data_IF_743899313466
#
_entry.id   IF_743899313466
#
_cell.length_a   1.000
_cell.length_b   1.000
_cell.length_c   1.000
_cell.angle_alpha   90.00
_cell.angle_beta   90.00
_cell.angle_gamma   90.00
#
_symmetry.space_group_name_H-M   'P 1'
#
loop_
_entity.id
_entity.type
_entity.pdbx_description
1 polymer ?
#
# COMPACT_ATOMS: atom_id res chain seq x y z
N UNK A 1 10.67 -17.55 -22.96
CA UNK A 1 11.62 -17.15 -23.02
C UNK A 1 10.94 -15.68 -22.85
N UNK A 2 10.42 -14.45 -23.59
CA UNK A 2 10.06 -13.12 -23.12
C UNK A 2 9.16 -12.80 -22.37
N UNK A 3 7.82 -13.76 -22.20
CA UNK A 3 6.50 -13.67 -21.17
C UNK A 3 7.25 -14.28 -20.32
N UNK A 4 8.43 -14.96 -19.95
CA UNK A 4 8.35 -15.94 -18.47
C UNK A 4 9.84 -15.21 -18.19
N UNK A 5 10.77 -14.08 -18.84
CA UNK A 5 11.50 -13.12 -18.57
C UNK A 5 10.83 -11.93 -17.78
N UNK A 6 9.54 -11.34 -18.78
CA UNK A 6 8.97 -10.38 -17.90
C UNK A 6 8.12 -10.33 -16.81
N UNK A 7 7.81 -12.44 -16.49
CA UNK A 7 7.03 -12.53 -15.52
C UNK A 7 8.36 -12.69 -14.15
N UNK A 8 9.98 -13.02 -14.57
CA UNK A 8 10.88 -13.13 -14.06
C UNK A 8 11.11 -11.39 -13.36
N UNK A 9 11.04 -10.19 -14.12
CA UNK A 9 10.91 -8.94 -14.20
C UNK A 9 10.27 -8.34 -12.59
N UNK A 10 8.75 -9.03 -12.61
CA UNK A 10 8.09 -8.67 -11.48
C UNK A 10 7.17 -9.49 -10.47
N UNK A 11 7.37 -9.66 -9.40
CA UNK A 11 6.51 -10.39 -8.29
C UNK A 11 5.33 -9.59 -7.59
N UNK A 12 5.23 -10.05 -6.59
CA UNK A 12 3.80 -9.83 -5.46
C UNK A 12 3.91 -9.57 -4.47
N UNK A 13 4.26 -8.42 -3.99
CA UNK A 13 4.10 -8.09 -2.43
C UNK A 13 3.03 -7.44 -1.89
N UNK A 14 2.82 -7.61 -0.88
CA UNK A 14 1.54 -6.89 0.33
C UNK A 14 2.73 -5.40 0.28
N UNK A 15 2.60 -4.21 0.21
CA UNK A 15 2.77 -2.77 -0.42
C UNK A 15 1.79 -1.63 0.43
N UNK A 16 1.51 -1.18 -0.32
CA UNK A 16 0.22 0.28 0.66
C UNK A 16 -0.80 -0.67 1.29
N UNK A 17 -0.64 -0.17 2.39
CA UNK A 17 -1.97 -0.59 3.70
C UNK A 17 -1.83 -2.01 3.58
N UNK A 18 -0.93 -2.63 3.67
CA UNK A 18 -1.08 -4.37 3.57
C UNK A 18 -1.44 -5.09 2.66
N UNK A 19 -2.02 -4.42 1.52
CA UNK A 19 -2.73 -4.72 0.07
C UNK A 19 -1.50 -5.49 -0.56
N UNK A 20 -2.06 -6.62 -1.61
CA UNK A 20 -1.01 -7.22 -2.81
C UNK A 20 -1.18 -6.17 -3.73
N UNK A 21 0.15 -6.17 -4.34
CA UNK A 21 0.58 -5.30 -5.25
C UNK A 21 1.56 -6.13 -6.18
N UNK A 22 1.76 -5.78 -7.60
CA UNK A 22 2.35 -6.46 -8.30
C UNK A 22 3.51 -4.99 -8.91
N UNK A 23 5.11 -5.71 -8.81
CA UNK A 23 5.97 -4.63 -8.52
C UNK A 23 6.74 -5.54 -9.12
N UNK A 24 7.83 -4.51 -10.17
CA UNK A 24 9.02 -4.18 -11.00
C UNK A 24 10.39 -4.73 -10.04
N UNK A 25 10.96 -5.64 -10.12
CA UNK A 25 12.08 -6.17 -9.16
C UNK A 25 13.20 -5.14 -9.11
N UNK A 26 13.29 -4.59 -9.85
CA UNK A 26 14.37 -3.17 -10.00
C UNK A 26 13.84 -2.09 -9.15
N UNK A 27 12.43 -2.35 -8.48
CA UNK A 27 11.67 -0.64 -7.52
C UNK A 27 11.73 -1.59 -6.58
N UNK A 28 12.01 -2.65 -6.29
CA UNK A 28 11.55 -3.21 -5.02
C UNK A 28 12.90 -2.13 -3.70
N UNK A 29 13.85 -1.93 -3.92
CA UNK A 29 14.66 -1.09 -2.84
C UNK A 29 13.99 -0.06 -2.38
N UNK A 30 13.39 0.57 -3.32
CA UNK A 30 12.93 1.92 -3.53
C UNK A 30 11.43 1.81 -2.57
N UNK A 31 10.49 0.67 -3.05
CA UNK A 31 9.16 0.55 -2.82
C UNK A 31 9.50 0.39 -0.87
N UNK A 32 10.20 -0.43 -0.99
CA UNK A 32 10.61 -0.98 0.54
C UNK A 32 11.43 0.52 1.40
N UNK A 33 11.89 1.33 0.90
CA UNK A 33 12.08 2.59 1.51
C UNK A 33 11.08 3.54 1.45
N UNK A 34 10.17 3.66 0.37
CA UNK A 34 8.81 4.47 0.73
C UNK A 34 7.80 4.45 1.56
N UNK A 35 7.57 2.89 1.65
CA UNK A 35 6.77 2.17 2.30
C UNK A 35 6.96 2.31 3.96
N UNK A 36 7.94 2.84 4.12
CA UNK A 36 8.45 3.22 5.78
C UNK A 36 7.75 4.64 5.83
N UNK A 37 7.49 4.15 7.56
CA UNK A 37 6.92 4.98 8.47
C UNK A 37 7.37 6.55 8.37
N UNK A 38 6.60 7.78 8.38
CA UNK A 38 7.03 8.97 8.01
C UNK A 38 7.75 9.18 9.54
N UNK A 39 6.89 8.82 10.84
CA UNK A 39 6.86 9.10 11.76
C UNK A 39 6.38 7.74 12.93
N UNK A 40 6.22 8.02 14.43
CA UNK A 40 6.04 7.30 15.50
C UNK A 40 4.33 7.22 15.42
N UNK A 41 4.04 8.52 14.96
CA UNK A 41 1.96 8.56 15.05
C UNK A 41 1.66 8.01 13.75
N UNK A 42 2.53 8.14 12.27
CA UNK A 42 2.60 7.50 11.15
C UNK A 42 2.71 5.86 11.65
N UNK A 43 3.40 5.35 12.07
CA UNK A 43 3.81 3.93 12.16
C UNK A 43 2.23 3.37 13.08
N UNK A 44 2.16 4.47 14.16
CA UNK A 44 0.66 3.63 15.05
C UNK A 44 -0.38 3.38 14.54
N UNK A 45 -0.67 4.95 13.69
CA UNK A 45 -1.74 4.33 12.42
C UNK A 45 -1.68 3.44 12.00
N UNK A 46 -0.60 3.16 11.01
CA UNK A 46 -0.95 1.90 10.24
C UNK A 46 -1.05 0.55 10.42
N UNK A 47 -0.71 0.44 11.59
CA UNK A 47 -0.53 -1.14 12.28
C UNK A 47 -1.94 -1.19 13.01
N UNK A 48 -2.59 -0.29 13.28
CA UNK A 48 -4.47 -0.48 13.49
C UNK A 48 -4.39 -0.79 14.84
N UNK A 49 -5.09 -1.90 15.00
CA UNK A 49 -5.37 -2.17 16.56
C UNK A 49 -3.96 -2.67 17.47
N UNK A 50 -2.66 -2.92 16.62
CA UNK A 50 -1.25 -3.36 17.60
C UNK A 50 -0.50 -2.38 18.36
N UNK A 51 -1.45 -1.11 18.03
CA UNK A 51 -0.14 0.62 18.48
C UNK A 51 -0.81 0.15 19.63
N UNK A 52 -2.00 0.13 20.34
CA UNK A 52 -2.37 0.09 22.05
C UNK A 52 -1.48 -0.90 22.45
N UNK A 53 -1.49 -1.92 22.15
CA UNK A 53 -1.15 -3.38 22.90
C UNK A 53 0.68 -2.82 22.91
N UNK A 54 1.01 -2.62 21.87
CA UNK A 54 2.74 -2.21 21.93
C UNK A 54 2.84 -1.07 23.04
N UNK A 55 2.28 0.14 22.77
CA UNK A 55 2.20 1.15 23.54
C UNK A 55 1.79 0.68 25.09
N UNK A 56 0.99 -0.17 25.50
CA UNK A 56 1.03 -0.68 26.63
C UNK A 56 1.86 -1.48 27.57
N UNK A 57 3.05 -2.01 26.21
CA UNK A 57 3.67 -2.74 26.72
C UNK A 57 5.35 -1.80 26.67
N UNK A 58 5.15 -0.96 26.62
CA UNK A 58 6.09 0.31 26.46
C UNK A 58 7.18 -0.10 25.24
N UNK A 59 6.44 -0.29 23.85
CA UNK A 59 7.26 -0.47 23.13
C UNK A 59 6.63 0.29 21.82
N UNK A 60 8.20 1.19 20.98
CA UNK A 60 7.75 1.81 19.85
C UNK A 60 6.82 1.44 18.71
N UNK A 61 6.06 1.99 18.01
CA UNK A 61 5.38 1.19 17.01
C UNK A 61 6.65 1.09 16.00
N UNK A 62 7.44 2.04 15.42
CA UNK A 62 8.31 1.64 14.25
C UNK A 62 9.25 0.04 15.02
N UNK A 63 9.74 0.44 15.93
CA UNK A 63 10.27 -0.50 17.00
C UNK A 63 9.37 -2.25 17.14
N UNK A 64 8.30 -2.22 17.11
CA UNK A 64 6.99 -3.26 17.01
C UNK A 64 7.44 -3.46 15.78
N UNK A 65 7.34 -2.81 15.16
CA UNK A 65 7.38 -3.31 13.17
C UNK A 65 8.80 -3.93 13.01
N UNK A 66 9.78 -3.24 13.51
CA UNK A 66 11.09 -4.12 13.08
C UNK A 66 11.34 -5.06 14.07
N UNK A 67 11.14 -5.49 15.50
CA UNK A 67 11.01 -6.82 16.00
C UNK A 67 9.89 -8.21 14.94
N UNK A 68 8.65 -7.42 14.79
CA UNK A 68 7.87 -7.91 14.11
C UNK A 68 8.45 -8.70 12.84
N UNK A 69 9.39 -7.63 11.69
CA UNK A 69 9.67 -8.01 10.55
C UNK A 69 11.09 -8.65 10.63
N UNK A 70 11.95 -9.06 11.92
CA UNK A 70 13.13 -9.99 12.34
C UNK A 70 12.53 -11.09 12.25
N UNK A 71 11.34 -10.94 13.43
CA UNK A 71 11.38 -12.52 14.24
C UNK A 71 10.29 -13.47 12.45
N UNK A 72 9.60 -12.88 11.96
CA UNK A 72 9.00 -13.09 10.38
C UNK A 72 10.33 -13.46 9.89
N UNK A 73 11.44 -12.65 9.32
CA UNK A 73 12.71 -13.28 8.45
C UNK A 73 12.93 -14.43 8.57
N UNK A 74 13.32 -14.74 10.35
CA UNK A 74 14.11 -15.79 10.95
C UNK A 74 12.94 -16.66 10.82
N UNK A 75 11.26 -17.12 10.93
CA UNK A 75 10.73 -17.85 10.47
C UNK A 75 10.42 -18.79 9.44
N UNK A 76 10.70 -17.81 8.19
CA UNK A 76 10.50 -18.01 6.94
C UNK A 76 12.15 -18.82 6.58
N UNK A 77 12.13 -20.06 5.84
CA UNK A 77 12.71 -20.50 5.04
C UNK A 77 13.88 -19.90 3.99
N UNK A 78 15.02 -20.57 4.83
CA UNK A 78 16.12 -20.07 3.87
C UNK A 78 16.19 -20.26 2.42
N UNK A 79 16.28 -21.54 1.84
CA UNK A 79 16.26 -22.38 0.55
C UNK A 79 15.39 -22.59 -0.38
N UNK A 80 14.97 -21.33 -0.51
CA UNK A 80 13.47 -20.92 -1.32
C UNK A 80 12.24 -21.54 -1.56
N UNK A 81 12.04 -22.47 -0.20
CA UNK A 81 10.65 -23.10 -0.29
C UNK A 81 9.64 -21.93 0.33
N UNK A 82 8.93 -22.11 -0.22
CA UNK A 82 7.58 -21.58 0.15
C UNK A 82 6.54 -22.52 1.62
N UNK A 83 6.16 -21.18 2.13
CA UNK A 83 5.76 -21.63 3.68
C UNK A 83 4.00 -20.46 3.43
N UNK A 84 2.91 -20.97 3.41
CA UNK A 84 1.53 -20.61 3.89
C UNK A 84 1.88 -19.78 4.77
N UNK A 85 0.61 -18.61 4.34
CA UNK A 85 0.72 -17.39 5.74
C UNK A 85 -0.20 -18.02 6.88
N UNK A 86 -0.92 -19.41 6.82
CA UNK A 86 -1.21 -20.21 8.28
C UNK A 86 -0.14 -20.64 9.21
N UNK A 87 1.28 -21.56 8.30
CA UNK A 87 2.30 -21.77 9.25
C UNK A 87 2.70 -20.88 9.60
N UNK A 88 3.05 -19.78 8.56
CA UNK A 88 4.21 -18.68 9.01
C UNK A 88 3.59 -17.93 10.29
N UNK A 89 1.72 -17.83 10.52
CA UNK A 89 1.27 -17.20 11.51
C UNK A 89 1.36 -18.21 13.10
N UNK A 90 1.43 -19.52 12.93
CA UNK A 90 1.86 -20.48 13.76
C UNK A 90 3.27 -20.19 14.62
N UNK A 91 4.03 -20.29 13.55
CA UNK A 91 5.67 -19.82 13.34
C UNK A 91 6.19 -18.43 14.46
N UNK A 92 5.19 -17.52 13.73
CA UNK A 92 4.91 -16.34 14.72
C UNK A 92 4.44 -15.85 16.35
N UNK A 93 3.15 -16.58 15.71
CA UNK A 93 2.45 -16.82 17.88
C UNK A 93 3.38 -17.21 18.66
N UNK A 94 4.29 -18.27 18.26
CA UNK A 94 4.94 -19.18 19.20
C UNK A 94 6.23 -18.32 19.40
N UNK A 95 6.58 -17.30 18.98
CA UNK A 95 7.79 -16.68 18.80
C UNK A 95 7.67 -15.22 19.27
N UNK A 96 6.29 -14.63 19.02
CA UNK A 96 6.32 -13.27 19.15
C UNK A 96 5.59 -13.10 20.69
N UNK A 97 6.35 -11.89 21.49
CA UNK A 97 5.05 -11.70 23.26
C UNK A 97 4.04 -11.60 22.78
N UNK A 98 2.96 -11.61 23.70
CA UNK A 98 1.46 -11.19 23.95
C UNK A 98 0.99 -9.65 23.20
N UNK A 99 2.01 -8.95 23.24
CA UNK A 99 1.78 -7.52 22.87
C UNK A 99 1.53 -7.08 21.41
N UNK A 100 2.03 -8.13 20.40
CA UNK A 100 1.89 -8.58 19.37
C UNK A 100 0.83 -9.19 18.46
N UNK A 101 -0.01 -9.93 19.09
CA UNK A 101 -0.84 -10.76 18.83
C UNK A 101 -2.63 -9.95 19.58
N UNK A 102 -3.24 -10.82 18.72
CA UNK A 102 -5.12 -10.82 19.44
C UNK A 102 -5.45 -11.54 19.54
N UNK A 103 -6.28 -11.93 20.47
CA UNK A 103 -7.30 -13.02 20.21
C UNK A 103 -8.71 -12.72 19.22
N UNK A 104 -8.40 -13.47 18.77
CA UNK A 104 -9.72 -13.48 17.37
C UNK A 104 -10.49 -14.14 17.47
N UNK A 105 -11.88 -14.02 17.98
CA UNK A 105 -13.29 -14.60 17.79
C UNK A 105 -13.66 -14.97 16.34
N UNK A 106 -13.17 -14.30 15.45
CA UNK A 106 -13.34 -15.25 13.95
C UNK A 106 -13.02 -16.23 13.34
N UNK A 107 -11.43 -16.21 14.41
CA UNK A 107 -10.71 -17.60 14.33
C UNK A 107 -10.63 -18.20 15.06
N UNK A 108 -11.21 -17.72 16.40
CA UNK A 108 -11.00 -19.19 17.44
C UNK A 108 -9.59 -18.93 18.01
N UNK A 109 -8.97 -18.19 17.74
CA UNK A 109 -7.34 -18.22 17.96
C UNK A 109 -6.74 -17.21 18.41
N UNK A 110 -5.79 -17.39 18.92
CA UNK A 110 -5.15 -16.01 19.32
C UNK A 110 -3.58 -16.10 18.18
N UNK A 111 -3.76 -14.99 17.63
CA UNK A 111 -2.20 -14.68 16.53
C UNK A 111 -2.09 -13.78 16.38
N UNK A 112 -1.07 -13.17 15.77
CA UNK A 112 -0.44 -12.34 15.40
C UNK A 112 -1.12 -11.16 15.04
N UNK A 113 -1.20 -10.01 15.13
CA UNK A 113 -2.04 -8.81 14.16
C UNK A 113 -2.04 -8.80 12.86
N UNK A 114 -2.95 -8.85 12.20
CA UNK A 114 -2.88 -9.37 10.45
C UNK A 114 -2.27 -7.79 9.69
N UNK A 115 -2.28 -7.00 10.72
CA UNK A 115 -1.51 -5.64 10.02
C UNK A 115 -0.73 -5.26 9.69
N UNK A 116 0.49 -6.38 11.08
CA UNK A 116 1.44 -5.81 11.41
C UNK A 116 1.98 -6.52 10.14
N UNK A 117 1.50 -7.93 10.71
CA UNK A 117 2.22 -9.10 9.38
C UNK A 117 2.29 -8.75 7.90
N UNK A 118 0.72 -8.26 7.32
CA UNK A 118 1.06 -7.77 6.31
C UNK A 118 2.31 -6.54 6.18
N UNK A 119 2.26 -5.76 6.70
CA UNK A 119 3.20 -4.12 7.01
C UNK A 119 4.70 -4.64 6.73
N UNK A 120 4.91 -5.74 7.56
CA UNK A 120 6.34 -6.37 7.90
C UNK A 120 6.65 -7.16 6.55
N UNK A 121 5.89 -7.43 6.31
CA UNK A 121 6.52 -8.73 5.02
C UNK A 121 7.59 -8.47 4.07
N UNK A 122 7.03 -6.72 3.31
CA UNK A 122 7.97 -6.03 2.50
C UNK A 122 9.34 -5.99 3.01
N UNK A 123 9.28 -5.45 4.46
CA UNK A 123 10.56 -5.16 5.21
C UNK A 123 11.58 -6.61 5.72
N UNK A 124 10.53 -7.49 5.94
CA UNK A 124 11.50 -8.74 6.18
C UNK A 124 12.04 -9.56 4.55
N UNK A 125 11.73 -8.29 3.48
CA UNK A 125 12.25 -9.50 2.58
C UNK A 125 11.75 -10.25 2.09
N UNK A 126 10.51 -10.62 2.03
CA UNK A 126 9.23 -11.54 1.27
C UNK A 126 8.53 -11.16 0.30
N UNK A 127 8.53 -12.03 -0.76
CA UNK A 127 7.33 -12.26 -1.69
C UNK A 127 6.11 -12.81 -1.73
N UNK A 128 5.01 -12.56 -2.37
CA UNK A 128 3.93 -13.65 -2.27
C UNK A 128 3.82 -14.39 -3.32
N UNK A 129 3.59 -15.86 -3.23
CA UNK A 129 3.73 -16.81 -4.53
C UNK A 129 2.04 -16.22 -5.01
N UNK A 130 2.20 -15.63 -6.45
CA UNK A 130 0.76 -15.69 -7.30
C UNK A 130 -0.04 -16.58 -7.39
N UNK A 131 -1.40 -16.40 -7.48
CA UNK A 131 -2.65 -17.63 -7.52
C UNK A 131 -2.81 -18.30 -6.64
N UNK A 132 -2.06 -17.92 -5.33
CA UNK A 132 -2.61 -18.89 -3.98
C UNK A 132 -3.15 -18.21 -2.89
N UNK A 133 -4.32 -18.69 -2.67
CA UNK A 133 -5.18 -18.98 -1.46
C UNK A 133 -5.17 -19.80 -0.33
N UNK A 134 -4.77 -19.57 0.99
CA UNK A 134 -4.42 -18.60 1.25
C UNK A 134 -3.34 -18.06 0.64
N UNK A 135 -2.63 -17.36 1.10
CA UNK A 135 -1.09 -16.32 0.38
C UNK A 135 0.07 -17.12 0.56
N UNK A 136 0.69 -17.96 0.23
CA UNK A 136 2.31 -18.53 0.23
C UNK A 136 3.17 -17.72 0.22
N UNK A 137 4.24 -17.55 1.20
CA UNK A 137 5.25 -16.81 1.09
C UNK A 137 6.56 -17.42 0.65
N UNK A 138 7.66 -16.78 0.38
CA UNK A 138 9.29 -17.01 0.70
C UNK A 138 10.13 -15.84 0.42
N UNK A 139 11.27 -15.70 0.77
CA UNK A 139 12.11 -14.82 1.05
C UNK A 139 12.49 -14.35 -0.88
N UNK A 140 12.38 -12.92 -1.14
CA UNK A 140 13.03 -12.48 -2.14
C UNK A 140 14.11 -12.99 -2.87
N UNK A 141 14.46 -13.78 -3.75
CA UNK A 141 15.87 -14.26 -4.39
C UNK A 141 16.56 -12.82 -4.22
N UNK A 142 17.90 -13.18 -4.36
CA UNK A 142 18.98 -11.72 -4.20
C UNK A 142 18.27 -10.86 -3.42
N UNK A 143 17.47 -11.34 -2.27
CA UNK A 143 17.64 -9.61 -1.12
C UNK A 143 18.47 -9.53 -0.79
N UNK A 144 18.99 -8.00 -0.56
CA UNK A 144 20.29 -7.50 -0.18
C UNK A 144 20.38 -8.01 1.17
N UNK A 145 21.36 -8.44 1.66
CA UNK A 145 21.70 -8.79 3.03
C UNK A 145 22.35 -7.25 3.60
N UNK A 146 20.62 -7.07 4.17
CA UNK A 146 20.29 -6.21 5.28
C UNK A 146 19.42 -6.35 6.26
N UNK A 147 19.78 -5.97 8.05
CA UNK A 147 18.66 -6.07 8.65
C UNK A 147 17.54 -5.67 8.29
N UNK A 148 16.39 -6.81 8.52
CA UNK A 148 14.92 -7.39 8.34
C UNK A 148 14.03 -5.44 8.62
N UNK A 149 12.98 -4.82 8.44
CA UNK A 149 12.51 -3.88 9.02
C UNK A 149 12.83 -2.76 8.09
N UNK A 150 12.67 -1.60 8.62
CA UNK A 150 12.31 -0.32 8.01
C UNK A 150 13.42 1.04 7.91
N UNK A 151 12.95 1.59 6.62
CA UNK A 151 13.66 3.21 6.59
C UNK A 151 13.96 3.85 7.39
N UNK A 152 15.04 4.45 7.78
CA UNK A 152 14.76 5.40 8.68
C UNK A 152 14.19 7.26 8.47
N UNK A 153 14.02 7.38 6.71
CA UNK A 153 13.95 8.10 6.25
C UNK A 153 13.38 7.74 4.99
N UNK A 154 11.66 7.79 4.95
CA UNK A 154 11.24 7.38 3.00
C UNK A 154 11.53 7.99 2.11
N UNK A 155 12.10 9.43 2.44
CA UNK A 155 12.73 10.29 1.49
C UNK A 155 13.72 9.32 0.28
N UNK A 156 14.34 8.90 1.42
CA UNK A 156 15.23 8.37 0.60
C UNK A 156 15.38 7.55 -0.77
N UNK A 157 13.81 7.44 -1.18
CA UNK A 157 13.28 6.88 -2.12
C UNK A 157 13.63 7.43 -2.99
N UNK A 158 14.02 6.91 -4.30
CA UNK A 158 13.83 7.66 -5.42
C UNK A 158 12.95 8.70 -5.70
N UNK A 159 12.95 9.61 -6.61
CA UNK A 159 11.97 10.94 -6.20
C UNK A 159 10.70 10.34 -6.74
N UNK A 160 10.37 9.77 -7.95
CA UNK A 160 9.28 9.36 -8.62
C UNK A 160 8.67 8.29 -7.51
N UNK A 161 9.18 7.76 -7.07
CA UNK A 161 8.23 6.49 -6.11
C UNK A 161 8.69 6.97 -4.54
N UNK A 162 8.78 8.42 -3.87
CA UNK A 162 8.23 8.59 -3.10
C UNK A 162 6.63 8.83 -2.96
N UNK A 163 5.78 8.26 -1.88
CA UNK A 163 4.59 7.86 -2.10
C UNK A 163 3.57 8.68 -2.57
N UNK A 164 3.60 9.99 -1.76
CA UNK A 164 2.87 11.13 -2.02
C UNK A 164 3.11 11.92 -3.17
N UNK A 165 4.49 11.73 -4.05
CA UNK A 165 4.58 12.34 -5.20
C UNK A 165 3.98 11.40 -5.98
N UNK A 166 4.53 10.30 -6.30
CA UNK A 166 3.77 8.90 -7.03
C UNK A 166 2.50 8.78 -6.99
N UNK A 167 1.54 9.32 -5.78
CA UNK A 167 -0.25 9.77 -5.69
C UNK A 167 -0.10 10.72 -6.85
N UNK A 168 0.60 11.91 -6.32
CA UNK A 168 0.09 13.38 -7.12
C UNK A 168 0.22 12.59 -8.24
N UNK A 169 1.23 12.06 -9.05
CA UNK A 169 1.32 12.13 -10.16
C UNK A 169 0.28 10.63 -11.10
N UNK A 170 0.42 9.82 -10.32
CA UNK A 170 -1.13 8.91 -10.98
C UNK A 170 -2.85 9.54 -10.35
N UNK A 171 -2.87 10.07 -9.59
CA UNK A 171 -4.24 9.93 -9.05
C UNK A 171 -4.39 11.55 -8.89
N UNK A 172 -3.46 12.70 -9.05
CA UNK A 172 -3.93 13.83 -8.65
C UNK A 172 -4.63 14.42 -10.20
N UNK A 173 -4.68 15.46 -10.01
CA UNK A 173 -4.63 16.68 -8.52
C UNK A 173 -5.34 16.21 -7.56
N UNK A 174 -4.74 16.57 -6.36
CA UNK A 174 -5.44 15.68 -4.91
C UNK A 174 -4.98 16.98 -3.78
N UNK A 175 -5.52 16.41 -2.90
CA UNK A 175 -5.30 16.92 -1.72
C UNK A 175 -4.54 17.04 -0.57
N UNK A 176 -4.00 17.01 0.70
CA UNK A 176 -3.15 16.58 1.48
C UNK A 176 -4.16 15.43 2.26
N UNK A 177 -5.78 15.77 1.95
CA UNK A 177 -7.15 14.96 2.66
C UNK A 177 -6.89 13.44 1.98
N UNK A 178 -7.15 13.79 1.19
CA UNK A 178 -6.95 12.42 0.12
C UNK A 178 -5.90 11.35 -0.32
N UNK A 179 -4.77 11.90 0.08
CA UNK A 179 -3.48 10.93 0.46
C UNK A 179 -3.30 10.38 1.72
N UNK A 180 -3.90 11.14 2.94
CA UNK A 180 -3.48 10.54 4.08
C UNK A 180 -5.23 9.74 4.04
N UNK A 181 -6.27 9.91 3.65
CA UNK A 181 -7.20 8.62 3.48
C UNK A 181 -6.81 7.55 2.36
N UNK A 182 -5.91 8.12 1.74
CA UNK A 182 -5.41 6.57 1.01
C UNK A 182 -4.04 5.93 1.50
N UNK A 183 -3.23 6.47 2.31
CA UNK A 183 -2.07 6.10 2.77
C UNK A 183 -2.80 5.72 4.39
N UNK A 184 -3.60 5.94 4.78
CA UNK A 184 -4.57 5.37 6.57
C UNK A 184 -3.69 6.17 7.39
N UNK A 185 -3.41 7.13 7.34
CA UNK A 185 -2.86 8.32 8.17
C UNK A 185 -3.10 9.33 8.48
N UNK A 186 -2.36 10.24 9.12
CA UNK A 186 -3.33 11.32 9.79
C UNK A 186 -2.81 12.69 8.32
N UNK A 187 -3.44 13.71 8.40
CA UNK A 187 -3.31 14.53 7.35
C UNK A 187 -1.91 15.49 7.58
N UNK A 188 -1.83 15.68 8.99
CA UNK A 188 -0.36 16.35 9.68
C UNK A 188 0.64 15.63 9.31
N UNK A 189 0.79 14.01 9.03
CA UNK A 189 1.86 13.79 8.31
C UNK A 189 2.28 14.02 6.81
N UNK A 190 1.12 13.75 6.00
CA UNK A 190 1.13 14.37 4.46
C UNK A 190 2.12 15.49 4.29
N UNK A 191 0.97 16.74 5.49
CA UNK A 191 2.03 17.96 5.03
C UNK A 191 3.08 18.06 5.38
N UNK A 192 3.65 17.67 6.48
CA UNK A 192 5.13 17.38 6.68
C UNK A 192 6.49 17.07 5.84
N UNK A 193 5.68 16.01 4.87
CA UNK A 193 6.01 15.70 3.68
C UNK A 193 5.92 16.06 2.44
N UNK A 194 5.17 17.01 2.95
CA UNK A 194 4.69 17.56 1.04
C UNK A 194 5.52 17.90 -0.04
N UNK A 195 5.33 17.77 -1.13
CA UNK A 195 6.56 17.92 -2.47
C UNK A 195 6.62 19.51 -2.41
N UNK A 196 7.94 19.45 -2.43
CA UNK A 196 8.30 21.59 -3.01
C UNK A 196 7.48 22.00 -3.65
N UNK A 197 7.59 21.02 -4.79
CA UNK A 197 6.96 21.74 -6.33
C UNK A 197 5.41 20.59 -6.30
N UNK A 198 4.85 21.12 -5.25
CA UNK A 198 3.47 20.16 -5.50
C UNK A 198 2.82 22.18 -6.14
N UNK A 199 2.30 22.34 -7.03
CA UNK A 199 1.72 23.52 -7.30
C UNK A 199 -0.40 23.94 -6.41
N UNK A 200 -0.41 24.70 -6.23
CA UNK A 200 -1.96 24.56 -6.51
C UNK A 200 -2.62 24.79 -7.32
N UNK A 201 -3.78 24.11 -8.07
CA UNK A 201 -4.81 24.44 -9.03
C UNK A 201 -6.14 24.39 -8.93
N UNK A 202 -7.20 24.96 -9.53
CA UNK A 202 -8.49 25.02 -9.39
C UNK A 202 -8.91 23.77 -10.35
N UNK A 203 -9.52 22.93 -10.09
CA UNK A 203 -10.61 21.68 -10.91
C UNK A 203 -11.85 21.66 -10.44
N UNK A 204 -12.76 21.97 -11.28
CA UNK A 204 -14.43 22.35 -10.64
C UNK A 204 -14.50 23.08 -9.82
N UNK A 205 -13.76 23.98 -9.32
CA UNK A 205 -13.84 25.00 -8.25
C UNK A 205 -13.37 24.56 -6.69
N UNK A 206 -12.44 23.41 -6.57
CA UNK A 206 -12.03 22.79 -5.99
C UNK A 206 -10.18 23.06 -5.80
N UNK A 207 -10.08 23.64 -4.69
CA UNK A 207 -8.35 23.68 -4.28
C UNK A 207 -7.67 22.49 -4.68
N UNK A 208 -7.10 22.13 -5.43
CA UNK A 208 -6.12 20.84 -5.00
C UNK A 208 -4.84 20.79 -5.57
N UNK A 209 -3.88 19.76 -5.60
CA UNK A 209 -2.30 20.21 -6.09
C UNK A 209 -2.00 19.31 -7.09
N UNK A 210 -1.13 19.69 -8.11
CA UNK A 210 -0.30 18.58 -9.04
C UNK A 210 0.90 18.95 -9.04
N UNK A 211 1.95 18.21 -9.50
CA UNK A 211 2.86 18.26 -9.33
C UNK A 211 4.16 19.35 -10.89
N UNK A 212 4.79 20.28 -10.24
CA UNK A 212 4.67 21.14 -11.29
C UNK A 212 4.89 20.49 -12.56
N UNK A 213 5.54 19.62 -12.79
CA UNK A 213 6.00 18.62 -13.80
C UNK A 213 4.82 18.05 -14.76
N UNK A 214 3.90 18.14 -14.15
CA UNK A 214 2.47 17.37 -15.04
C UNK A 214 1.64 18.22 -14.90
N UNK A 215 1.44 19.67 -14.73
CA UNK A 215 0.04 20.69 -14.76
C UNK A 215 0.44 21.09 -16.01
N UNK A 216 1.55 21.15 -17.00
CA UNK A 216 0.87 21.11 -18.59
C UNK A 216 0.74 20.15 -19.05
N UNK A 217 0.78 19.20 -19.09
CA UNK A 217 0.21 18.02 -19.38
C UNK A 217 -1.08 17.32 -18.58
N UNK A 218 -1.54 18.25 -17.79
CA UNK A 218 -3.05 18.15 -17.53
C UNK A 218 -4.26 19.02 -18.32
N UNK A 219 -3.10 20.09 -18.58
CA UNK A 219 -3.90 21.10 -19.58
C UNK A 219 -4.09 20.50 -20.46
N UNK A 220 -3.12 20.30 -21.17
CA UNK A 220 -2.95 19.84 -22.80
C UNK A 220 -3.62 18.46 -22.69
N UNK A 221 -4.16 17.85 -21.93
CA UNK A 221 -5.08 16.63 -21.28
C UNK A 221 -6.17 17.11 -22.49
N UNK A 222 -6.42 17.09 -23.62
CA UNK A 222 -7.66 17.69 -23.99
C UNK A 222 -8.57 16.55 -24.58
N UNK A 223 -10.25 16.47 -24.79
CA UNK A 223 -11.18 15.64 -24.84
C UNK A 223 -10.70 15.17 -26.09
N UNK A 224 -10.70 13.49 -25.45
CA UNK A 224 -10.12 12.13 -26.35
C UNK A 224 -11.29 12.61 -27.94
N UNK A 225 -10.33 12.69 -28.78
CA UNK A 225 -11.23 12.96 -30.70
C UNK A 225 -12.25 12.37 -30.54
N UNK A 226 -12.48 10.94 -30.01
CA UNK A 226 -13.17 9.82 -29.58
C UNK A 226 -14.08 8.81 -28.71
N UNK A 227 -15.09 8.86 -28.41
CA UNK A 227 -15.39 8.42 -27.04
C UNK A 227 -14.71 7.09 -26.67
N UNK A 228 -13.69 7.14 -25.69
CA UNK A 228 -13.56 5.92 -25.52
C UNK A 228 -13.72 5.23 -23.89
N UNK A 229 -14.65 3.96 -24.14
CA UNK A 229 -14.74 2.76 -23.24
C UNK A 229 -13.92 2.27 -22.47
N UNK A 230 -13.68 2.32 -20.99
CA UNK A 230 -13.07 1.29 -20.48
C UNK A 230 -13.85 0.64 -19.65
N UNK A 231 -13.50 -0.84 -19.30
CA UNK A 231 -13.94 -1.79 -18.44
C UNK A 231 -12.56 -1.92 -16.86
N UNK A 232 -12.96 -1.08 -15.88
CA UNK A 232 -11.87 -1.11 -15.13
C UNK A 232 -11.68 -2.62 -13.94
N UNK A 233 -11.08 -2.98 -13.03
CA UNK A 233 -11.69 -4.05 -12.49
C UNK A 233 -11.38 -3.13 -11.39
N UNK A 234 -11.99 -4.01 -10.33
CA UNK A 234 -12.69 -3.54 -8.89
C UNK A 234 -11.13 -3.07 -8.11
N UNK A 235 -9.88 -3.35 -8.58
CA UNK A 235 -8.72 -2.98 -8.01
C UNK A 235 -7.91 -2.27 -8.91
N UNK A 236 -8.78 -1.93 -10.16
CA UNK A 236 -7.95 -0.57 -10.90
C UNK A 236 -7.46 0.66 -9.71
N UNK A 237 -6.20 1.44 -10.00
CA UNK A 237 -5.64 2.30 -9.54
C UNK A 237 -6.26 3.30 -9.04
N UNK A 238 -7.50 3.50 -10.63
CA UNK A 238 -8.55 5.08 -10.73
C UNK A 238 -9.48 4.59 -9.61
N UNK A 239 -9.66 3.66 -9.50
CA UNK A 239 -11.06 3.01 -8.12
C UNK A 239 -9.96 2.88 -6.93
N UNK A 240 -9.10 3.41 -6.54
CA UNK A 240 -8.28 3.48 -5.54
C UNK A 240 -8.20 4.65 -4.83
N UNK A 241 -8.82 5.77 -5.73
CA UNK A 241 -8.54 7.19 -5.28
C UNK A 241 -9.63 7.42 -5.04
N UNK A 242 -9.10 9.01 -3.48
CA UNK A 242 -10.22 8.73 -2.56
C UNK A 242 -11.15 9.73 -2.72
N UNK A 243 -11.27 10.51 -3.91
CA UNK A 243 -12.00 11.58 -4.15
C UNK A 243 -13.52 10.89 -4.73
N UNK A 244 -13.71 9.99 -4.42
CA UNK A 244 -14.97 9.18 -4.95
C UNK A 244 -16.41 10.29 -5.25
N UNK A 245 -16.31 11.45 -4.40
CA UNK A 245 -17.58 12.24 -4.89
C UNK A 245 -17.50 12.56 -5.97
N UNK A 246 -16.10 13.04 -6.32
CA UNK A 246 -15.63 13.54 -7.37
C UNK A 246 -16.17 12.52 -9.02
N UNK A 247 -15.51 11.47 -8.39
CA UNK A 247 -15.51 10.42 -9.91
C UNK A 247 -16.79 10.17 -10.26
N UNK A 248 -18.01 10.02 -8.93
CA UNK A 248 -19.17 9.29 -9.16
C UNK A 248 -19.96 10.52 -8.11
N UNK A 249 -20.78 11.09 -8.84
CA UNK A 249 -21.93 12.61 -8.56
C UNK A 249 -22.85 11.95 -7.57
N UNK A 250 -23.47 10.25 -7.93
CA UNK A 250 -24.26 9.71 -7.37
C UNK A 250 -24.12 8.93 -6.85
N UNK A 251 -24.77 9.15 -5.31
CA UNK A 251 -24.66 8.56 -3.89
C UNK A 251 -24.87 6.96 -4.06
N UNK A 252 -25.89 6.41 -4.85
CA UNK A 252 -26.76 5.23 -4.92
C UNK A 252 -25.49 4.36 -5.64
N UNK A 253 -24.76 5.46 -6.84
CA UNK A 253 -23.83 4.19 -7.29
C UNK A 253 -22.51 3.89 -7.17
N UNK A 254 -22.09 5.04 -5.85
CA UNK A 254 -21.13 5.25 -4.78
C UNK A 254 -21.15 3.77 -4.24
N UNK A 255 -22.13 3.91 -3.53
CA UNK A 255 -22.19 2.66 -2.62
C UNK A 255 -22.18 1.15 -3.59
N UNK A 256 -22.55 0.99 -4.62
CA UNK A 256 -22.86 -0.15 -5.36
C UNK A 256 -21.40 -0.21 -5.81
N UNK A 257 -20.40 0.77 -6.38
CA UNK A 257 -18.93 0.45 -6.53
C UNK A 257 -17.84 0.90 -5.31
N UNK A 258 -18.12 0.96 -4.22
CA UNK A 258 -17.42 0.52 -3.08
C UNK A 258 -17.74 0.31 -1.72
N UNK A 259 -18.41 -0.60 -1.71
CA UNK A 259 -19.46 -1.80 -1.29
C UNK A 259 -18.16 -2.05 0.16
N UNK A 260 -18.58 -2.09 1.62
CA UNK A 260 -17.97 -2.88 2.56
C UNK A 260 -17.37 -4.21 2.22
N UNK A 261 -17.69 -4.89 0.99
CA UNK A 261 -17.13 -6.48 1.17
C UNK A 261 -17.13 -6.45 -0.55
N UNK A 262 -15.81 -6.79 -1.49
CA UNK A 262 -16.11 -7.22 -3.01
C UNK A 262 -15.75 -5.55 -3.73
N UNK A 263 -15.60 -5.78 -5.02
CA UNK A 263 -15.17 -4.61 -5.46
C UNK A 263 -15.29 -4.71 -6.86
N UNK A 264 -17.09 -4.60 -7.48
CA UNK A 264 -17.59 -5.22 -8.66
C UNK A 264 -16.61 -4.62 -9.73
N UNK A 265 -15.96 -3.45 -10.18
CA UNK A 265 -15.65 -3.22 -10.91
C UNK A 265 -15.98 -1.96 -11.60
N UNK A 266 -16.12 -1.27 -12.73
CA UNK A 266 -16.38 0.19 -13.13
C UNK A 266 -16.55 0.24 -14.66
N UNK A 267 -17.52 0.70 -15.42
CA UNK A 267 -17.42 0.84 -16.85
C UNK A 267 -17.13 2.66 -16.95
N UNK A 268 -16.18 3.14 -17.66
CA UNK A 268 -16.00 4.41 -17.50
C UNK A 268 -15.97 4.79 -19.22
N UNK A 269 -16.11 5.94 -19.22
CA UNK A 269 -16.27 6.80 -20.73
C UNK A 269 -15.69 7.85 -20.21
N UNK A 270 -14.51 7.73 -21.26
CA UNK A 270 -13.79 9.58 -21.16
C UNK A 270 -13.05 9.86 -19.52
N UNK A 271 -13.05 9.00 -18.74
CA UNK A 271 -12.64 9.39 -17.09
C UNK A 271 -13.99 9.38 -16.61
N UNK A 272 -15.00 9.80 -16.84
CA UNK A 272 -16.93 9.18 -15.96
C UNK A 272 -17.05 8.12 -16.02
N UNK A 273 -17.03 7.82 -14.95
CA UNK A 273 -18.02 6.29 -14.44
C UNK A 273 -19.28 6.10 -14.16
N UNK A 274 -19.61 5.67 -15.40
CA UNK A 274 -20.68 5.41 -15.62
C UNK A 274 -21.81 3.84 -15.18
N UNK A 275 -21.29 2.90 -14.90
CA UNK A 275 -21.68 1.79 -14.32
C UNK A 275 -20.56 1.25 -13.70
N UNK A 276 -21.31 -0.34 -13.56
CA UNK A 276 -20.48 -1.61 -12.97
C UNK A 276 -19.87 -2.21 -13.82
#
# INVERSE_FOLDING_TARGET
MQREEARAAKLTVWAVRGAPHFVRREYLADLQIALSPFSEADATKRILLAGKGLQAAGVGAIEGMQVFATVMREAVPSRGATISKGELSTLLHERLPGEYQVDCRRCGATHPHEQLFRIGALHAGLELEPGTNPPNLRRIPNWPRREPGFASDPLRASTPRQVIRAYLHHLGPASPRDIAAYLETNVGEIKAYWPADAREVTVAGRRLFALTADVEQLRDAGRVDAPQLRLLSGFDLFMAAKDREFLVLDEGHRKTLWPVLGRPGAVGVDGEVIGV
#
